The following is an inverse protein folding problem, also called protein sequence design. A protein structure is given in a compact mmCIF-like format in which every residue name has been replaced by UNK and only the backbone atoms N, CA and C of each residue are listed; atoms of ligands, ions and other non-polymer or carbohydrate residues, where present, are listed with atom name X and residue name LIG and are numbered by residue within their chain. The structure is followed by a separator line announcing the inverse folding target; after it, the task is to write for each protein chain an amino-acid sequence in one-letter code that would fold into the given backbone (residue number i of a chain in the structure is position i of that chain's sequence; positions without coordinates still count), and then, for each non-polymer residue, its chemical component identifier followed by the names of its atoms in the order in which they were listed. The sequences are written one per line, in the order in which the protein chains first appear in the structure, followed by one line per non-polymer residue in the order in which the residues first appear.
data_IF_966196113227
#
_entry.id   IF_966196113227
#
_cell.length_a   1.000
_cell.length_b   1.000
_cell.length_c   1.000
_cell.angle_alpha   90.00
_cell.angle_beta   90.00
_cell.angle_gamma   90.00
#
_symmetry.space_group_name_H-M   'P 1'
#
loop_
_entity.id
_entity.type
_entity.pdbx_description
1 polymer ?
#
# COMPACT_ATOMS: atom_id res chain seq x y z
N UNK A 1 15.59 -5.15 7.98
CA UNK A 1 14.25 -4.54 7.45
C UNK A 1 12.93 -5.33 7.96
N UNK A 2 12.69 -4.63 8.64
CA UNK A 2 11.13 -5.29 8.95
C UNK A 2 10.04 -4.58 8.04
N UNK A 3 9.75 -5.20 7.09
CA UNK A 3 8.40 -4.93 6.39
C UNK A 3 6.83 -5.16 7.16
N UNK A 4 6.97 -3.89 7.90
CA UNK A 4 5.79 -4.04 8.51
C UNK A 4 4.37 -4.17 7.76
N UNK A 5 3.66 -4.72 7.72
CA UNK A 5 2.13 -5.06 7.31
C UNK A 5 1.55 -3.65 6.07
N UNK A 6 2.25 -4.37 4.88
CA UNK A 6 2.10 -3.27 3.83
C UNK A 6 0.69 -3.41 3.50
N UNK A 7 -0.58 -2.39 2.98
CA UNK A 7 -1.65 -2.41 2.60
C UNK A 7 -1.59 -3.19 1.30
N UNK A 8 -0.64 -3.63 1.32
CA UNK A 8 -0.41 -4.97 -0.40
C UNK A 8 -0.60 -5.90 0.29
N UNK A 9 0.33 -6.42 1.08
CA UNK A 9 0.58 -7.85 1.69
C UNK A 9 -0.90 -8.71 2.19
N UNK A 10 -1.52 -7.58 3.03
CA UNK A 10 -3.11 -7.85 3.10
C UNK A 10 -4.02 -8.88 2.35
N UNK A 11 -4.04 -8.03 1.56
CA UNK A 11 -4.58 -8.83 0.16
C UNK A 11 -3.82 -10.06 -0.54
N UNK A 12 -2.19 -9.91 -1.02
CA UNK A 12 -2.03 -10.64 -1.50
C UNK A 12 -0.99 -12.14 -0.67
N UNK A 13 -0.92 -12.55 0.67
CA UNK A 13 -0.63 -13.35 1.80
C UNK A 13 -2.22 -14.09 1.20
N UNK A 14 -3.05 -13.87 1.32
CA UNK A 14 -4.25 -14.82 1.52
C UNK A 14 -4.42 -15.27 -0.08
N UNK A 15 -4.39 -14.71 -1.11
CA UNK A 15 -4.07 -14.92 -2.61
C UNK A 15 -2.89 -16.27 -2.61
N UNK A 16 -1.78 -16.30 -2.14
CA UNK A 16 -0.59 -17.27 -2.19
C UNK A 16 -0.49 -18.14 -1.46
N UNK A 17 -1.10 -17.83 0.24
CA UNK A 17 -1.09 -18.74 1.57
C UNK A 17 -2.81 -18.72 1.80
N UNK A 18 -3.70 -18.36 1.38
CA UNK A 18 -4.76 -18.46 1.29
C UNK A 18 -5.18 -18.01 3.07
N UNK A 19 -4.23 -17.16 4.06
CA UNK A 19 -3.91 -16.25 4.90
C UNK A 19 -3.25 -14.89 4.62
N UNK A 20 -3.83 -14.56 6.01
CA UNK A 20 -3.67 -12.92 6.44
C UNK A 20 -2.37 -13.80 6.72
N UNK A 21 -0.91 -11.95 6.37
CA UNK A 21 0.63 -12.32 7.15
C UNK A 21 0.26 -12.29 8.60
N UNK A 22 1.41 -12.90 9.07
CA UNK A 22 1.59 -13.12 10.34
C UNK A 22 1.33 -11.84 11.09
N UNK A 23 2.26 -10.72 10.88
CA UNK A 23 2.57 -9.62 11.35
C UNK A 23 1.15 -8.67 11.76
N UNK A 24 -0.10 -8.46 10.82
CA UNK A 24 -1.51 -8.57 10.58
C UNK A 24 -1.89 -9.30 11.71
N UNK A 25 -2.06 -10.40 11.67
CA UNK A 25 -2.86 -11.50 12.98
C UNK A 25 -2.47 -11.16 14.31
N UNK A 26 -1.12 -10.75 14.53
CA UNK A 26 -0.41 -10.39 15.75
C UNK A 26 -1.02 -9.14 16.36
N UNK A 27 -0.97 -8.10 15.23
CA UNK A 27 -0.71 -7.03 15.77
C UNK A 27 -2.28 -6.07 15.31
N UNK A 28 -3.43 -6.82 14.73
CA UNK A 28 -4.78 -6.65 14.68
C UNK A 28 -5.51 -7.58 15.61
N UNK A 29 -5.31 -8.81 15.96
CA UNK A 29 -5.96 -9.68 16.71
C UNK A 29 -6.73 -10.16 16.23
N UNK A 30 -7.93 -10.27 17.66
CA UNK A 30 -9.73 -10.74 17.19
C UNK A 30 -10.13 -9.90 16.48
N UNK A 31 -9.87 -8.57 15.68
CA UNK A 31 -10.90 -7.43 15.08
C UNK A 31 -10.15 -8.11 13.74
N UNK A 32 -9.57 -9.46 13.08
CA UNK A 32 -9.30 -9.59 12.05
C UNK A 32 -9.91 -11.29 11.97
N UNK A 33 -10.48 -10.81 11.13
CA UNK A 33 -11.62 -12.38 10.52
C UNK A 33 -10.50 -13.49 10.51
N UNK A 34 -11.43 -14.66 10.39
CA UNK A 34 -10.65 -15.85 10.86
C UNK A 34 -10.75 -16.76 9.20
N UNK A 35 -10.41 -16.95 8.34
CA UNK A 35 -10.94 -17.78 7.17
C UNK A 35 -11.27 -19.09 7.70
N UNK A 36 -11.94 -19.75 7.31
CA UNK A 36 -12.57 -21.17 7.38
C UNK A 36 -11.24 -22.16 6.47
N UNK A 37 -10.83 -23.39 6.67
CA UNK A 37 -10.36 -23.83 5.91
C UNK A 37 -10.96 -23.66 4.29
N UNK A 38 -11.86 -23.97 4.19
CA UNK A 38 -13.36 -23.90 2.62
C UNK A 38 -12.51 -22.82 2.17
N UNK A 39 -12.69 -21.50 2.79
CA UNK A 39 -12.28 -20.43 2.64
C UNK A 39 -10.87 -19.92 2.04
N UNK A 40 -10.19 -20.43 2.80
CA UNK A 40 -9.09 -20.37 2.78
C UNK A 40 -8.46 -21.24 1.48
N UNK A 41 -9.24 -22.24 1.15
CA UNK A 41 -8.96 -22.83 -0.23
C UNK A 41 -9.30 -22.60 -1.35
N UNK A 42 -10.49 -21.63 -1.61
CA UNK A 42 -11.26 -20.84 -2.67
C UNK A 42 -10.21 -19.71 -2.91
N UNK A 43 -9.24 -18.84 -1.73
CA UNK A 43 -8.80 -17.95 -2.32
C UNK A 43 -7.65 -18.01 -2.68
N UNK A 44 -7.01 -18.85 -2.20
CA UNK A 44 -5.22 -19.59 -2.70
C UNK A 44 -5.46 -19.78 -3.94
N UNK A 45 -4.37 -18.96 -4.42
CA UNK A 45 -4.49 -18.94 -6.33
C UNK A 45 -5.51 -18.72 -7.02
N UNK A 46 -6.39 -18.09 -6.41
CA UNK A 46 -7.58 -17.58 -7.35
C UNK A 46 -7.22 -16.27 -7.98
N UNK A 47 -6.15 -16.50 -8.83
CA UNK A 47 -5.80 -15.10 -9.49
C UNK A 47 -5.07 -15.79 -10.86
N UNK A 48 -5.09 -15.28 -12.19
CA UNK A 48 -4.33 -15.73 -12.96
C UNK A 48 -2.87 -14.66 -13.47
N UNK A 49 -3.18 -13.19 -12.75
CA UNK A 49 -2.45 -12.06 -13.46
C UNK A 49 -2.58 -11.58 -11.76
N UNK A 50 -1.52 -10.73 -11.35
CA UNK A 50 -1.42 -9.75 -10.39
C UNK A 50 -1.23 -8.34 -11.25
N UNK A 51 -2.10 -7.25 -10.82
CA UNK A 51 -1.76 -6.09 -11.05
C UNK A 51 -1.35 -5.02 -10.17
N UNK A 52 -0.28 -4.38 -10.47
CA UNK A 52 0.16 -3.21 -9.25
C UNK A 52 -0.11 -1.91 -9.62
N UNK A 53 -1.17 -1.51 -8.71
CA UNK A 53 -1.14 0.13 -8.57
C UNK A 53 -0.04 0.80 -8.11
N UNK A 54 1.04 1.42 -8.71
CA UNK A 54 2.30 2.29 -8.34
C UNK A 54 2.20 3.34 -8.59
N UNK A 55 2.22 4.22 -7.50
CA UNK A 55 2.33 6.03 -7.80
C UNK A 55 3.52 6.35 -6.54
N UNK A 56 3.87 6.06 -5.95
CA UNK A 56 4.93 6.49 -5.26
C UNK A 56 5.96 5.45 -3.97
N UNK A 57 6.55 6.02 -3.59
CA UNK A 57 7.33 5.82 -2.24
C UNK A 57 7.33 6.26 -1.06
N UNK A 58 7.03 5.68 0.12
CA UNK A 58 7.05 6.38 1.14
C UNK A 58 8.08 5.96 2.04
N UNK A 59 9.14 6.95 2.61
CA UNK A 59 9.92 6.85 4.23
C UNK A 59 8.63 6.17 5.30
N UNK A 60 9.03 5.15 6.47
CA UNK A 60 8.40 5.17 6.90
C UNK A 60 9.14 4.68 8.32
N UNK A 61 8.81 4.81 9.69
CA UNK A 61 8.81 4.73 10.83
C UNK A 61 7.95 3.74 11.84
N UNK A 62 8.80 3.35 12.69
CA UNK A 62 7.95 2.78 14.00
C UNK A 62 7.99 3.70 14.75
N UNK A 63 6.28 3.42 15.24
CA UNK A 63 5.69 4.39 16.41
C UNK A 63 5.36 3.06 17.58
N UNK A 64 5.53 3.57 18.56
CA UNK A 64 4.84 2.63 19.63
C UNK A 64 3.09 2.52 19.56
N UNK A 65 2.70 1.00 20.08
CA UNK A 65 1.26 1.01 19.97
C UNK A 65 0.59 2.51 20.63
N UNK A 66 -0.61 2.66 20.08
CA UNK A 66 -1.66 3.53 20.63
C UNK A 66 -1.88 2.77 21.94
N UNK A 67 -2.03 3.95 22.53
CA UNK A 67 -2.48 3.54 24.21
C UNK A 67 -3.56 3.26 24.33
N UNK A 68 -4.23 2.09 25.45
CA UNK A 68 -5.69 1.42 25.32
C UNK A 68 -6.72 2.16 25.25
N UNK A 69 -6.70 3.53 25.28
CA UNK A 69 -7.94 4.37 25.37
C UNK A 69 -8.53 4.35 23.68
N UNK A 70 -7.49 4.35 22.79
CA UNK A 70 -7.76 4.77 21.25
C UNK A 70 -8.15 3.63 20.73
N UNK A 71 -9.34 3.90 20.42
CA UNK A 71 -10.11 2.99 19.11
C UNK A 71 -8.96 2.64 18.29
N UNK A 72 -8.30 0.91 18.21
CA UNK A 72 -7.94 0.84 17.41
C UNK A 72 -8.24 0.74 15.52
N UNK A 73 -7.84 1.48 14.67
CA UNK A 73 -8.26 1.66 13.54
C UNK A 73 -7.30 1.06 12.18
N UNK A 74 -7.54 0.46 11.36
CA UNK A 74 -6.85 0.45 10.26
C UNK A 74 -5.39 1.17 10.16
N UNK A 75 -6.00 2.31 9.91
CA UNK A 75 -4.52 3.26 9.90
C UNK A 75 -3.50 3.30 11.44
N UNK A 76 -4.18 3.02 12.10
CA UNK A 76 -3.17 2.71 13.21
C UNK A 76 -2.69 1.06 13.28
N UNK A 77 -3.28 0.40 12.67
CA UNK A 77 -2.85 -1.01 13.09
C UNK A 77 -1.20 -1.27 12.59
N UNK A 78 -0.81 -0.52 10.97
CA UNK A 78 0.43 -1.06 10.93
C UNK A 78 1.59 -0.40 12.41
N UNK A 79 1.39 0.30 13.35
CA UNK A 79 2.29 0.95 14.00
C UNK A 79 3.42 1.70 13.43
N UNK A 80 2.81 2.49 12.47
CA UNK A 80 4.03 3.43 11.48
C UNK A 80 3.83 4.59 11.14
N UNK A 81 4.18 5.42 10.70
CA UNK A 81 3.96 6.71 10.51
C UNK A 81 4.74 6.78 8.84
N UNK A 82 4.38 7.41 8.31
CA UNK A 82 4.32 7.75 6.59
C UNK A 82 4.82 8.83 6.23
N UNK A 83 5.68 8.98 5.53
CA UNK A 83 5.59 10.47 4.94
C UNK A 83 5.17 10.37 3.27
N UNK A 84 4.41 11.71 3.38
CA UNK A 84 4.09 12.26 2.06
C UNK A 84 4.67 13.55 1.21
N UNK A 85 4.20 13.40 -0.12
CA UNK A 85 4.48 14.65 -0.78
C UNK A 85 3.63 14.87 -1.39
N UNK A 86 2.48 15.81 -1.97
CA UNK A 86 1.56 16.00 -3.35
C UNK A 86 2.28 17.43 -3.84
N UNK A 87 1.80 17.03 -4.67
CA UNK A 87 1.90 18.34 -5.91
C UNK A 87 1.78 19.53 -5.66
N UNK A 88 2.32 20.65 -5.75
CA UNK A 88 1.17 21.76 -4.94
C UNK A 88 0.39 22.84 -5.70
N UNK A 89 -0.67 22.31 -5.58
CA UNK A 89 -2.19 23.02 -6.34
C UNK A 89 -2.13 24.68 -6.29
N UNK A 90 -1.46 25.07 -7.31
CA UNK A 90 -1.97 26.54 -7.83
C UNK A 90 -3.02 27.00 -8.18
N UNK A 91 -3.88 27.11 -7.49
CA UNK A 91 -5.67 27.48 -8.04
C UNK A 91 -5.92 28.59 -9.22
N UNK A 92 -4.87 29.70 -8.79
CA UNK A 92 -4.60 31.12 -9.93
C UNK A 92 -3.62 30.99 -11.21
N UNK A 93 -3.21 29.55 -11.33
CA UNK A 93 -2.59 29.60 -12.55
C UNK A 93 -3.63 30.09 -14.03
N UNK A 94 -3.03 30.53 -14.65
CA UNK A 94 -3.74 30.84 -16.27
C UNK A 94 -3.41 29.70 -16.68
N UNK A 95 -4.93 29.15 -17.82
CA UNK A 95 -5.04 28.14 -18.42
C UNK A 95 -3.86 27.49 -18.83
N UNK A 96 -3.00 28.87 -19.75
CA UNK A 96 -1.62 28.20 -20.47
C UNK A 96 -0.52 28.11 -19.82
N UNK A 97 -0.05 28.38 -18.32
CA UNK A 97 0.60 27.81 -16.94
C UNK A 97 0.45 26.41 -16.86
N UNK A 98 -1.09 26.22 -15.97
CA UNK A 98 -2.08 24.92 -15.85
C UNK A 98 -1.55 23.55 -16.90
N UNK A 99 -1.88 24.11 -18.37
CA UNK A 99 -1.31 23.37 -19.34
C UNK A 99 0.06 22.52 -19.43
N UNK A 100 0.68 23.34 -19.42
CA UNK A 100 2.07 23.14 -19.06
C UNK A 100 2.83 22.55 -17.97
N UNK A 101 2.47 21.00 -17.58
CA UNK A 101 2.51 20.13 -16.84
C UNK A 101 4.01 19.62 -16.91
N UNK A 102 5.19 20.02 -16.75
CA UNK A 102 6.22 19.28 -16.89
C UNK A 102 6.70 18.30 -15.84
N UNK A 103 6.00 18.39 -14.66
CA UNK A 103 5.93 17.32 -13.61
C UNK A 103 5.27 16.18 -14.05
N UNK A 104 4.26 16.31 -14.36
CA UNK A 104 3.42 14.65 -15.21
C UNK A 104 4.00 14.55 -16.15
N UNK A 105 4.69 14.97 -16.91
CA UNK A 105 5.22 14.21 -18.31
C UNK A 105 6.22 13.81 -17.34
N UNK A 106 7.37 14.22 -16.73
CA UNK A 106 8.61 13.41 -16.29
C UNK A 106 8.36 12.59 -15.71
N UNK A 107 7.57 12.76 -14.85
CA UNK A 107 6.26 11.49 -14.04
C UNK A 107 6.40 10.25 -15.06
N UNK A 108 5.62 10.49 -15.60
CA UNK A 108 5.04 9.23 -16.70
C UNK A 108 5.82 8.63 -17.11
N UNK A 109 7.32 9.56 -17.86
CA UNK A 109 8.40 9.28 -18.60
C UNK A 109 9.36 8.32 -17.89
N UNK A 110 9.44 9.04 -16.95
CA UNK A 110 9.98 8.13 -15.78
C UNK A 110 9.75 6.80 -14.89
N UNK A 111 8.25 6.52 -14.99
CA UNK A 111 7.71 5.30 -14.80
C UNK A 111 7.73 4.36 -15.54
N UNK A 112 7.50 4.80 -17.05
CA UNK A 112 7.19 4.37 -18.37
C UNK A 112 9.14 3.42 -18.18
N UNK A 113 10.18 3.90 -18.07
CA UNK A 113 11.49 3.99 -18.39
C UNK A 113 11.64 2.69 -17.05
N UNK A 114 11.62 3.09 -16.02
CA UNK A 114 11.75 1.69 -15.03
C UNK A 114 10.57 0.75 -15.20
N UNK A 115 9.62 0.51 -15.51
CA UNK A 115 9.09 -0.39 -15.58
C UNK A 115 9.55 -0.97 -17.30
N UNK A 116 10.37 -0.59 -18.24
CA UNK A 116 10.99 -1.30 -19.22
C UNK A 116 12.05 -1.64 -18.76
N UNK A 117 12.58 -0.91 -17.52
CA UNK A 117 14.22 -1.52 -17.12
C UNK A 117 14.02 -2.58 -16.30
N UNK A 118 12.28 -2.99 -15.40
CA UNK A 118 12.04 -4.17 -14.35
C UNK A 118 12.05 -5.23 -15.49
N UNK A 119 11.80 -5.09 -17.02
CA UNK A 119 11.36 -6.58 -17.74
C UNK A 119 12.33 -7.06 -18.15
N UNK A 120 13.55 -6.65 -18.14
CA UNK A 120 15.06 -6.46 -19.08
C UNK A 120 15.99 -7.27 -17.98
#
# INVERSE_FOLDING_TARGET
MRVYASLHLRFLEPLTRGKYPSSMQSLVGNRLPVFSKKQSELVKGSYDFIGVNYYTASYTYSVPPPPNNVNATFSTDAQINATGVDEYNNKTASLKEALNDRTRVSYYKKHLLYVRQAIR
#
